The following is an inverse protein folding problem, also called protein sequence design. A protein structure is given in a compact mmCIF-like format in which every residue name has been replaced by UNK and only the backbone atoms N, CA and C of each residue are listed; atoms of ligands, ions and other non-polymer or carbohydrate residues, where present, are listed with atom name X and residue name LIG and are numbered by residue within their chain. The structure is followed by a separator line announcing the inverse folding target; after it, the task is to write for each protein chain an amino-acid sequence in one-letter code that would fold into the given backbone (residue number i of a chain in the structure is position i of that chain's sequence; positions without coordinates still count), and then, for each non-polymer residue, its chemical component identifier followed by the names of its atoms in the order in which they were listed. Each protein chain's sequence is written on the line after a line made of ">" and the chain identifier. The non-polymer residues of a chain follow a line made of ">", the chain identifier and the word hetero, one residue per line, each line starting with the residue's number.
data_IF_818903748513
#
_entry.id   IF_818903748513
#
_cell.length_a   1.000
_cell.length_b   1.000
_cell.length_c   1.000
_cell.angle_alpha   90.00
_cell.angle_beta   90.00
_cell.angle_gamma   90.00
#
_symmetry.space_group_name_H-M   'P 1'
#
loop_
_entity.id
_entity.type
_entity.pdbx_description
1 polymer ?
#
# COMPACT_ATOMS: atom_id res chain seq x y z
N UNK A 1 -26.30 -57.75 -14.56
CA UNK A 1 -26.28 -56.15 -15.43
C UNK A 1 -26.27 -55.35 -14.25
N UNK A 2 -25.84 -54.46 -13.65
CA UNK A 2 -25.82 -53.25 -12.82
C UNK A 2 -24.30 -52.64 -12.74
N UNK A 3 -23.63 -51.69 -13.82
CA UNK A 3 -22.94 -51.03 -13.85
C UNK A 3 -23.30 -49.87 -13.16
N UNK A 4 -22.06 -49.30 -12.15
CA UNK A 4 -22.40 -48.14 -11.51
C UNK A 4 -21.35 -47.52 -11.91
N UNK A 5 -22.11 -46.39 -12.92
CA UNK A 5 -21.15 -45.40 -13.38
C UNK A 5 -20.60 -44.48 -11.90
N UNK A 6 -19.29 -44.30 -11.86
CA UNK A 6 -18.37 -43.90 -10.90
C UNK A 6 -18.52 -41.83 -11.68
N UNK A 7 -19.49 -41.27 -11.07
CA UNK A 7 -19.52 -39.86 -11.18
C UNK A 7 -18.09 -39.01 -11.24
N UNK A 8 -17.20 -39.02 -11.56
CA UNK A 8 -15.92 -38.09 -11.42
C UNK A 8 -16.67 -37.12 -11.30
N UNK A 9 -16.50 -36.73 -10.32
CA UNK A 9 -16.73 -35.33 -10.19
C UNK A 9 -14.91 -33.90 -10.48
N UNK A 10 -15.29 -33.73 -10.90
CA UNK A 10 -14.10 -32.87 -12.09
C UNK A 10 -14.35 -31.30 -11.26
N UNK A 11 -13.98 -30.80 -9.90
CA UNK A 11 -13.51 -29.21 -9.28
C UNK A 11 -13.07 -28.85 -10.00
N UNK A 12 -13.66 -27.29 -10.45
CA UNK A 12 -12.38 -26.30 -11.12
C UNK A 12 -11.61 -25.73 -10.03
N UNK A 13 -10.40 -26.55 -9.92
CA UNK A 13 -9.32 -25.56 -8.59
C UNK A 13 -8.63 -24.37 -9.01
N UNK A 14 -9.79 -23.55 -8.49
CA UNK A 14 -8.91 -22.04 -8.73
C UNK A 14 -7.98 -21.35 -8.49
N UNK A 15 -6.72 -21.57 -8.46
CA UNK A 15 -5.50 -21.03 -8.16
C UNK A 15 -5.43 -19.80 -8.04
N UNK A 16 -5.38 -19.59 -6.38
CA UNK A 16 -5.13 -18.05 -6.22
C UNK A 16 -4.00 -17.96 -6.23
N UNK A 17 -3.82 -16.77 -6.73
CA UNK A 17 -2.23 -16.09 -7.17
C UNK A 17 -1.65 -15.57 -5.91
N UNK A 18 -0.57 -15.79 -5.28
CA UNK A 18 0.10 -15.36 -4.49
C UNK A 18 0.72 -14.10 -4.71
N UNK A 19 0.01 -13.56 -3.63
CA UNK A 19 0.24 -11.64 -4.21
C UNK A 19 1.36 -11.36 -3.13
N UNK A 20 2.58 -11.14 -3.60
CA UNK A 20 3.95 -11.03 -3.13
C UNK A 20 3.52 -9.74 -2.28
N UNK A 21 4.36 -9.62 -0.98
CA UNK A 21 4.33 -8.37 -0.25
C UNK A 21 5.10 -7.33 -1.33
N UNK A 22 4.42 -5.90 -0.88
CA UNK A 22 4.41 -4.76 -1.46
C UNK A 22 5.93 -4.26 -1.32
N UNK A 23 6.99 -4.17 -2.69
CA UNK A 23 8.44 -3.41 -2.44
C UNK A 23 8.34 -2.17 -2.37
N UNK A 24 9.62 -1.74 -1.94
CA UNK A 24 9.73 0.18 -2.57
C UNK A 24 9.80 0.14 -3.94
N UNK A 25 10.06 -0.47 -5.16
CA UNK A 25 9.94 -0.63 -6.18
C UNK A 25 8.69 -0.59 -7.13
N UNK A 26 7.85 -1.36 -6.49
CA UNK A 26 6.35 -1.65 -6.37
C UNK A 26 5.53 -0.46 -5.91
N UNK A 27 6.03 0.55 -4.68
CA UNK A 27 5.35 1.89 -4.90
C UNK A 27 5.87 3.02 -5.82
N UNK A 28 7.35 2.62 -6.11
CA UNK A 28 7.81 3.35 -7.30
C UNK A 28 7.08 3.60 -8.71
N UNK A 29 6.73 2.19 -9.20
CA UNK A 29 5.91 2.02 -10.46
C UNK A 29 4.68 2.08 -10.10
N UNK A 30 3.94 2.51 -9.11
CA UNK A 30 2.86 3.00 -9.01
C UNK A 30 2.42 4.14 -9.26
N UNK A 31 3.58 4.64 -8.18
CA UNK A 31 3.08 6.01 -7.77
C UNK A 31 3.52 7.59 -8.13
N UNK A 32 4.99 6.62 -8.50
CA UNK A 32 6.16 7.99 -9.62
C UNK A 32 6.01 7.63 -10.63
N UNK A 33 5.55 6.36 -11.66
CA UNK A 33 6.14 5.99 -12.80
C UNK A 33 4.60 6.15 -13.58
N UNK A 34 3.32 5.58 -12.88
CA UNK A 34 2.13 6.20 -13.44
C UNK A 34 1.57 6.92 -13.41
N UNK A 35 1.05 8.10 -13.94
CA UNK A 35 0.36 9.16 -14.12
C UNK A 35 -0.94 9.21 -13.38
N UNK A 36 -1.47 8.08 -13.45
CA UNK A 36 -2.87 8.07 -12.38
C UNK A 36 -2.41 7.89 -11.34
N UNK A 37 -1.35 6.63 -10.77
CA UNK A 37 -0.50 6.97 -9.65
C UNK A 37 -0.23 8.22 -9.07
N UNK A 38 0.10 8.85 -9.32
CA UNK A 38 0.64 10.12 -9.18
C UNK A 38 -0.56 11.22 -8.95
N UNK A 39 -1.80 11.10 -10.00
CA UNK A 39 -2.94 11.94 -9.17
C UNK A 39 -3.96 11.63 -8.22
N UNK A 40 -3.52 10.45 -7.48
CA UNK A 40 -4.17 9.72 -6.48
C UNK A 40 -3.22 10.21 -5.50
N UNK A 41 -1.65 10.24 -5.81
CA UNK A 41 -1.08 10.71 -4.46
C UNK A 41 -1.46 12.11 -4.22
N UNK A 42 -1.43 13.04 -4.87
CA UNK A 42 -2.03 14.47 -4.83
C UNK A 42 -3.14 14.67 -4.34
N UNK A 43 -4.08 13.88 -4.56
CA UNK A 43 -5.79 13.90 -3.89
C UNK A 43 -5.22 13.35 -2.61
N UNK A 44 -4.26 12.37 -2.30
CA UNK A 44 -3.94 12.14 -1.08
C UNK A 44 -3.39 12.90 -0.48
N UNK A 45 -2.08 13.57 -0.64
CA UNK A 45 -1.50 14.84 0.06
C UNK A 45 -2.46 15.64 0.05
N UNK A 46 -3.45 15.92 -0.88
CA UNK A 46 -4.36 17.28 -0.39
C UNK A 46 -5.14 17.09 0.55
N UNK A 47 -5.47 15.65 1.41
CA UNK A 47 -7.20 15.06 1.76
C UNK A 47 -6.42 15.29 3.48
N UNK A 48 -5.12 14.51 3.56
CA UNK A 48 -4.11 13.76 4.57
C UNK A 48 -2.92 14.87 5.25
N UNK A 49 -2.24 15.26 4.46
CA UNK A 49 -1.16 16.47 4.45
C UNK A 49 -1.40 17.74 4.84
N UNK A 50 -2.90 18.24 5.51
CA UNK A 50 -3.09 19.41 6.04
C UNK A 50 -2.68 19.68 7.13
N UNK A 51 -2.42 21.07 7.88
CA UNK A 51 -1.72 21.44 8.92
C UNK A 51 -2.51 20.86 9.41
N UNK A 52 -1.29 20.30 10.66
CA UNK A 52 -1.70 19.17 11.67
C UNK A 52 -2.09 20.46 12.49
N UNK A 53 -1.63 21.09 12.84
CA UNK A 53 -2.07 22.37 13.89
C UNK A 53 -3.43 22.88 13.82
N UNK A 54 -4.07 22.45 14.81
CA UNK A 54 -5.46 23.36 15.27
C UNK A 54 -5.17 24.26 16.15
N UNK A 55 -5.75 25.23 15.95
CA UNK A 55 -5.99 26.59 17.02
C UNK A 55 -6.68 26.47 18.05
N UNK A 56 -6.16 25.81 19.23
CA UNK A 56 -7.34 25.49 20.26
C UNK A 56 -6.70 24.94 21.89
N UNK A 57 -5.92 25.42 22.64
CA UNK A 57 -5.35 24.68 23.46
C UNK A 57 -5.04 23.34 23.74
N UNK A 58 -6.01 22.74 24.76
CA UNK A 58 -5.51 21.37 24.91
C UNK A 58 -6.35 20.44 24.05
N UNK A 59 -7.45 20.91 24.13
CA UNK A 59 -8.25 20.27 23.11
C UNK A 59 -7.92 20.30 21.62
N UNK A 60 -7.09 21.05 21.27
CA UNK A 60 -6.55 21.19 19.66
C UNK A 60 -5.15 20.06 19.77
N UNK A 61 -4.68 19.57 20.78
CA UNK A 61 -3.41 18.47 20.99
C UNK A 61 -4.65 17.34 20.48
N UNK A 62 -5.12 16.72 20.21
CA UNK A 62 -6.12 15.83 20.08
C UNK A 62 -6.10 15.66 18.75
N UNK A 63 -6.93 16.59 18.10
CA UNK A 63 -7.40 16.82 16.88
C UNK A 63 -5.19 17.01 15.75
N UNK A 64 -4.65 17.50 16.77
CA UNK A 64 -3.27 17.46 16.42
C UNK A 64 -2.69 16.55 16.19
N UNK A 65 -2.84 15.62 16.59
CA UNK A 65 -2.13 13.99 16.53
C UNK A 65 -3.23 12.87 15.57
N UNK A 66 -4.10 13.26 15.89
CA UNK A 66 -5.63 12.44 14.82
C UNK A 66 -4.50 12.71 13.79
N UNK A 67 -4.64 14.30 12.78
CA UNK A 67 -3.90 14.84 11.84
C UNK A 67 -3.10 14.42 10.98
N UNK A 68 -1.64 14.14 12.50
CA UNK A 68 -0.57 13.55 12.31
C UNK A 68 -0.64 12.24 11.50
N UNK A 69 -1.70 11.41 12.57
CA UNK A 69 -1.63 10.34 12.26
C UNK A 69 -1.95 9.84 10.68
N UNK A 70 -3.28 10.38 10.35
CA UNK A 70 -3.20 10.82 8.57
C UNK A 70 -2.37 10.95 7.93
N UNK A 71 -1.46 12.07 7.79
CA UNK A 71 -0.49 12.13 7.19
C UNK A 71 0.62 10.89 7.52
N UNK A 72 0.95 10.26 8.07
CA UNK A 72 1.51 9.37 8.68
C UNK A 72 1.82 7.71 6.88
N UNK A 73 0.75 7.71 6.44
CA UNK A 73 0.36 7.15 5.61
C UNK A 73 0.75 7.76 4.09
N UNK A 74 0.59 8.74 4.15
CA UNK A 74 1.15 9.07 3.16
C UNK A 74 2.76 9.26 2.94
N UNK A 75 3.34 9.76 4.33
CA UNK A 75 4.52 9.81 4.53
C UNK A 75 5.58 8.56 4.12
N UNK A 76 4.67 7.46 4.43
CA UNK A 76 5.06 5.90 4.14
C UNK A 76 5.15 5.88 2.68
N UNK A 77 4.41 6.15 2.18
CA UNK A 77 3.89 5.83 0.33
C UNK A 77 5.27 6.72 -0.47
N UNK A 78 5.67 8.24 0.36
CA UNK A 78 7.03 8.54 -0.18
C UNK A 78 7.96 8.37 0.52
N UNK A 79 8.07 7.82 1.54
CA UNK A 79 9.32 7.17 1.77
C UNK A 79 9.59 6.09 1.05
N UNK A 80 8.90 5.29 0.62
CA UNK A 80 9.21 4.04 -0.18
C UNK A 80 9.42 4.70 -1.54
N UNK A 81 8.86 5.69 -2.35
CA UNK A 81 8.86 6.00 -3.15
C UNK A 81 10.78 6.70 -3.61
N UNK A 82 10.79 7.32 -2.17
CA UNK A 82 12.08 8.20 -2.19
C UNK A 82 13.62 6.83 -2.21
N UNK A 83 12.90 5.97 -1.07
CA UNK A 83 14.19 4.74 -0.88
C UNK A 83 13.96 3.71 -2.09
N UNK A 84 13.05 3.70 -3.21
CA UNK A 84 13.24 3.13 -4.36
C UNK A 84 14.40 3.99 -5.65
N UNK A 85 14.28 5.29 -4.69
CA UNK A 85 15.10 6.45 -6.04
C UNK A 85 16.40 6.65 -5.30
N UNK A 86 17.00 6.24 -4.30
CA UNK A 86 18.07 6.17 -3.37
C UNK A 86 19.04 5.53 -4.41
N UNK A 87 20.17 5.78 -5.11
CA UNK A 87 21.75 4.93 -5.86
C UNK A 87 22.14 3.73 -5.04
N UNK A 88 21.91 4.21 -3.55
CA UNK A 88 22.67 3.60 -2.73
C UNK A 88 21.75 2.53 -2.36
N UNK A 89 20.50 1.90 -2.40
CA UNK A 89 19.43 1.65 -1.88
C UNK A 89 19.54 -0.19 -2.41
N UNK A 90 20.09 -0.79 -1.61
CA UNK A 90 19.93 -2.39 -1.37
C UNK A 90 18.81 -2.69 -1.11
N UNK A 91 17.52 -3.06 -1.93
CA UNK A 91 16.54 -4.35 -1.60
C UNK A 91 16.98 -5.11 -1.04
N UNK A 92 16.73 -5.28 1.00
CA UNK A 92 17.45 -6.57 1.54
C UNK A 92 16.59 -7.32 1.13
N UNK A 93 16.97 -8.20 0.77
CA UNK A 93 16.15 -9.58 0.11
C UNK A 93 14.89 -9.81 1.61
N UNK A 94 13.77 -9.50 0.96
CA UNK A 94 12.61 -10.25 2.31
C UNK A 94 12.70 -11.42 2.07
N UNK A 95 13.40 -11.80 3.45
CA UNK A 95 12.95 -13.13 3.85
C UNK A 95 11.71 -13.42 4.28
N UNK A 96 11.29 -14.19 3.48
CA UNK A 96 9.45 -14.71 3.71
C UNK A 96 9.95 -15.91 5.16
N UNK A 97 10.18 -14.95 5.80
CA UNK A 97 9.67 -15.53 7.46
C UNK A 97 8.25 -16.06 7.62
#
# INVERSE_FOLDING_TARGET
>A
MSEQEEVLETGNFAKRKHVSKATAETYRNVFDLDVNGQRILEDLVGRFCKSSYVRGGHDAERESCFRAGQASVVNLILTKINQANDPNYKPEELNDE
#
